data_IF_205071256819
#
_entry.id   IF_205071256819
#
_cell.length_a   1.000
_cell.length_b   1.000
_cell.length_c   1.000
_cell.angle_alpha   90.00
_cell.angle_beta   90.00
_cell.angle_gamma   90.00
#
_symmetry.space_group_name_H-M   'P 1'
#
loop_
_entity.id
_entity.type
_entity.pdbx_description
1 polymer ?
#
# COMPACT_ATOMS: atom_id res chain seq x y z
N UNK A 1 -17.25 -4.31 -16.17
CA UNK A 1 -17.24 -4.96 -14.95
C UNK A 1 -18.36 -5.88 -15.08
N UNK A 2 -17.87 -6.83 -14.21
CA UNK A 2 -18.79 -7.83 -14.53
C UNK A 2 -19.55 -7.88 -13.15
N UNK A 3 -21.24 -7.49 -13.59
CA UNK A 3 -21.96 -7.06 -11.89
C UNK A 3 -22.26 -8.78 -11.62
N UNK A 4 -21.71 -8.58 -10.09
CA UNK A 4 -22.05 -9.67 -8.98
C UNK A 4 -23.04 -9.02 -8.75
N UNK A 5 -24.17 -10.23 -8.67
CA UNK A 5 -25.55 -10.31 -8.25
C UNK A 5 -25.76 -10.62 -7.01
N UNK A 6 -24.94 -10.27 -5.97
CA UNK A 6 -24.93 -11.75 -4.45
C UNK A 6 -26.07 -10.73 -4.00
N UNK A 7 -27.09 -11.74 -3.80
CA UNK A 7 -28.41 -10.97 -2.58
C UNK A 7 -27.57 -11.09 -0.82
N UNK A 8 -27.21 -10.41 -0.58
CA UNK A 8 -26.93 -9.93 0.98
C UNK A 8 -27.93 -9.80 1.55
N UNK A 9 -27.83 -10.76 2.78
CA UNK A 9 -29.00 -10.69 4.00
C UNK A 9 -28.47 -9.80 4.93
N UNK A 10 -29.07 -8.74 5.39
CA UNK A 10 -29.10 -7.96 6.99
C UNK A 10 -29.99 -8.67 7.29
N UNK A 11 -30.01 -8.14 8.48
CA UNK A 11 -30.84 -7.76 10.03
C UNK A 11 -31.99 -6.91 9.54
N UNK A 12 -33.57 -7.15 9.75
CA UNK A 12 -34.18 -5.41 9.39
C UNK A 12 -34.07 -4.61 9.59
N UNK A 13 -33.54 -4.28 11.05
CA UNK A 13 -33.45 -2.87 12.20
C UNK A 13 -31.97 -2.58 11.29
N UNK A 14 -30.70 -3.21 10.91
CA UNK A 14 -30.07 -2.70 10.20
C UNK A 14 -29.86 -2.44 8.71
N UNK A 15 -31.01 -2.78 7.99
CA UNK A 15 -31.72 -2.05 6.64
C UNK A 15 -32.29 -1.25 6.66
N UNK A 16 -32.77 -1.18 7.60
CA UNK A 16 -33.42 0.33 7.99
C UNK A 16 -32.61 1.59 8.28
N UNK A 17 -31.31 1.04 9.01
CA UNK A 17 -30.62 2.42 9.08
C UNK A 17 -29.66 2.37 7.90
N UNK A 18 -28.97 1.12 7.01
CA UNK A 18 -28.21 1.55 5.73
C UNK A 18 -29.57 2.41 4.93
N UNK A 19 -30.22 2.04 4.77
CA UNK A 19 -31.31 2.62 3.79
C UNK A 19 -31.66 4.42 4.27
N UNK A 20 -31.86 4.64 5.53
CA UNK A 20 -32.09 6.14 5.84
C UNK A 20 -30.47 6.84 5.42
N UNK A 21 -29.43 6.35 5.84
CA UNK A 21 -27.90 6.75 5.89
C UNK A 21 -27.52 7.27 4.28
N UNK A 22 -28.45 6.12 3.24
CA UNK A 22 -27.99 6.02 1.76
C UNK A 22 -28.70 7.19 1.63
N UNK A 23 -30.05 8.00 1.85
CA UNK A 23 -30.88 8.11 1.70
C UNK A 23 -30.30 9.83 2.21
N UNK A 24 -29.84 9.71 3.05
CA UNK A 24 -29.06 11.12 3.76
C UNK A 24 -28.09 11.26 3.06
N UNK A 25 -26.72 10.78 2.33
CA UNK A 25 -26.29 11.34 1.73
C UNK A 25 -26.14 11.06 0.09
N UNK A 26 -27.59 10.56 -0.38
CA UNK A 26 -27.83 10.59 -2.10
C UNK A 26 -27.67 9.68 -2.46
N UNK A 27 -27.21 8.28 -2.04
CA UNK A 27 -26.24 7.04 -2.55
C UNK A 27 -27.20 5.85 -2.71
N UNK A 28 -27.25 5.08 -3.26
CA UNK A 28 -27.69 3.92 -3.64
C UNK A 28 -27.49 3.26 -2.37
N UNK A 29 -27.95 2.19 -1.70
CA UNK A 29 -27.90 1.22 -0.67
C UNK A 29 -26.78 0.18 -1.13
N UNK A 30 -27.06 -0.41 -2.00
CA UNK A 30 -25.44 -1.41 -2.46
C UNK A 30 -24.49 -0.52 -2.76
N UNK A 31 -24.45 0.90 -3.29
CA UNK A 31 -23.23 2.18 -3.33
C UNK A 31 -22.66 2.21 -1.86
N UNK A 32 -23.60 2.55 -0.87
CA UNK A 32 -23.15 2.76 0.69
C UNK A 32 -22.41 1.06 1.03
N UNK A 33 -22.95 -0.19 0.90
CA UNK A 33 -22.79 -0.89 1.35
C UNK A 33 -21.04 -1.39 1.19
N UNK A 34 -21.07 -1.40 -0.55
CA UNK A 34 -19.74 -1.52 -0.49
C UNK A 34 -18.59 -0.92 -0.55
N UNK A 35 -19.23 0.51 -0.20
CA UNK A 35 -18.20 1.67 0.29
C UNK A 35 -17.55 1.11 1.75
N UNK A 36 -18.58 1.06 2.80
CA UNK A 36 -18.48 0.58 4.07
C UNK A 36 -17.92 -0.78 4.43
N UNK A 37 -18.25 -1.31 3.52
CA UNK A 37 -17.27 -3.16 3.30
C UNK A 37 -15.30 -2.35 3.07
N UNK A 38 -15.72 -1.70 1.80
CA UNK A 38 -14.02 -1.82 1.75
C UNK A 38 -13.17 -0.74 2.71
N UNK A 39 -14.09 0.38 3.39
CA UNK A 39 -13.50 0.77 4.60
C UNK A 39 -13.26 -0.04 5.80
N UNK A 40 -13.98 -0.83 5.99
CA UNK A 40 -13.56 -1.74 6.93
C UNK A 40 -12.55 -3.20 6.97
N UNK A 41 -12.84 -3.22 5.67
CA UNK A 41 -11.04 -4.24 5.09
C UNK A 41 -10.20 -3.02 5.17
N UNK A 42 -10.23 -2.12 4.53
CA UNK A 42 -9.26 -0.90 5.18
C UNK A 42 -8.58 -0.84 6.26
N UNK A 43 -9.27 -0.89 6.87
CA UNK A 43 -9.04 -0.41 8.61
C UNK A 43 -8.44 -2.07 9.18
N UNK A 44 -9.18 -3.24 8.79
CA UNK A 44 -8.53 -4.40 9.12
C UNK A 44 -7.23 -4.68 8.71
N UNK A 45 -6.98 -4.27 7.15
CA UNK A 45 -5.46 -4.14 6.80
C UNK A 45 -4.70 -3.50 7.44
N UNK A 46 -5.00 -2.01 7.45
CA UNK A 46 -4.13 -1.22 8.59
C UNK A 46 -3.79 -1.75 9.74
N UNK A 47 -4.85 -2.32 10.73
CA UNK A 47 -4.18 -2.89 11.87
C UNK A 47 -3.56 -4.72 11.65
N UNK A 48 -4.00 -4.71 10.79
CA UNK A 48 -2.79 -6.51 10.30
C UNK A 48 -1.45 -6.14 10.03
N UNK A 49 -1.19 -5.37 9.35
CA UNK A 49 0.35 -4.34 9.16
C UNK A 49 0.81 -3.69 10.20
N UNK A 50 0.03 -3.63 10.95
CA UNK A 50 0.32 -2.50 11.86
C UNK A 50 1.10 -3.79 12.91
N UNK A 51 0.31 -5.09 13.05
CA UNK A 51 0.54 -6.21 13.87
C UNK A 51 1.56 -7.07 13.85
N UNK A 52 1.79 -7.18 12.28
CA UNK A 52 2.87 -7.79 11.74
C UNK A 52 4.38 -7.67 12.49
N UNK A 53 4.87 -8.40 12.00
CA UNK A 53 6.78 -7.91 12.26
C UNK A 53 7.27 -6.89 11.45
N UNK A 54 8.07 -6.46 12.72
CA UNK A 54 8.86 -5.26 12.08
C UNK A 54 9.43 -5.69 10.71
N UNK A 55 9.93 -4.57 9.63
CA UNK A 55 10.46 -4.95 8.79
C UNK A 55 12.30 -5.42 9.00
N UNK A 56 12.69 -6.68 8.48
CA UNK A 56 13.76 -6.87 8.37
C UNK A 56 14.65 -6.31 7.40
N UNK A 57 16.15 -5.90 8.02
CA UNK A 57 16.88 -4.86 7.36
C UNK A 57 17.52 -5.76 6.77
N UNK A 58 18.22 -7.01 7.32
CA UNK A 58 18.80 -7.93 6.62
C UNK A 58 18.17 -8.86 5.55
N UNK A 59 16.56 -8.96 5.35
CA UNK A 59 16.14 -9.21 4.68
C UNK A 59 16.05 -8.32 3.44
N UNK A 60 15.96 -7.30 3.76
CA UNK A 60 15.91 -6.21 2.27
C UNK A 60 16.98 -5.90 2.06
N UNK A 61 17.70 -5.79 2.39
CA UNK A 61 19.52 -5.81 2.04
C UNK A 61 20.11 -6.66 1.12
N UNK A 62 18.90 -7.84 1.57
CA UNK A 62 19.25 -9.14 0.53
C UNK A 62 18.28 -9.34 -0.78
N UNK A 63 17.35 -8.71 -0.74
CA UNK A 63 16.29 -8.60 -1.70
C UNK A 63 16.81 -6.91 -2.75
N UNK A 64 17.28 -6.05 -1.82
CA UNK A 64 17.77 -5.20 -2.84
C UNK A 64 19.19 -5.58 -3.51
N UNK A 65 20.18 -6.08 -2.74
CA UNK A 65 21.15 -6.98 -3.74
C UNK A 65 20.80 -7.88 -4.87
N UNK A 66 19.83 -8.90 -4.35
CA UNK A 66 19.39 -9.69 -5.50
C UNK A 66 19.01 -9.40 -6.74
N UNK A 67 18.22 -7.82 -6.60
CA UNK A 67 17.36 -7.38 -7.73
C UNK A 67 18.38 -6.10 -8.12
N UNK A 68 19.90 -6.01 -7.82
CA UNK A 68 20.77 -5.12 -8.09
C UNK A 68 20.51 -4.57 -9.72
N UNK A 69 20.98 -5.73 -10.64
CA UNK A 69 21.01 -5.27 -11.98
C UNK A 69 19.32 -4.31 -12.32
N UNK A 70 18.32 -5.12 -12.06
CA UNK A 70 16.96 -4.42 -12.59
C UNK A 70 16.94 -2.66 -11.94
N UNK A 71 17.94 -2.55 -10.75
CA UNK A 71 17.54 -1.20 -10.13
C UNK A 71 18.28 -0.66 -10.31
N UNK A 72 19.85 -1.03 -11.18
CA UNK A 72 20.70 0.25 -11.93
C UNK A 72 20.12 0.04 -13.37
N UNK A 73 19.21 -0.86 -14.06
CA UNK A 73 18.56 -0.24 -15.28
C UNK A 73 17.77 0.85 -15.08
N UNK A 74 16.90 0.74 -14.02
CA UNK A 74 15.88 1.82 -13.75
C UNK A 74 16.65 3.43 -13.57
N UNK A 75 17.89 3.82 -13.94
CA UNK A 75 19.17 4.48 -14.02
C UNK A 75 19.19 4.90 -12.13
N UNK A 76 19.18 4.03 -10.99
CA UNK A 76 20.00 4.23 -9.76
C UNK A 76 21.19 3.57 -9.92
N UNK A 77 22.15 4.62 -9.74
CA UNK A 77 23.64 4.50 -9.65
C UNK A 77 23.56 4.34 -8.05
N UNK A 78 23.60 5.00 -7.16
CA UNK A 78 23.70 4.21 -5.72
C UNK A 78 22.39 4.51 -4.76
N UNK A 79 21.90 3.33 -3.87
CA UNK A 79 21.11 3.24 -3.01
C UNK A 79 21.65 2.43 -1.33
N UNK A 80 20.63 3.43 -0.75
CA UNK A 80 21.15 3.69 1.10
C UNK A 80 19.58 3.20 1.48
N UNK A 81 19.92 2.43 2.24
CA UNK A 81 18.68 1.71 3.47
C UNK A 81 18.89 3.24 4.58
N UNK A 82 18.36 3.95 4.47
CA UNK A 82 18.06 4.79 6.47
C UNK A 82 16.95 4.72 6.44
N UNK A 83 16.50 5.60 7.76
CA UNK A 83 15.52 5.68 8.69
C UNK A 83 15.43 4.71 9.54
N UNK A 84 14.20 4.23 10.07
CA UNK A 84 14.02 3.23 11.42
C UNK A 84 14.96 1.73 11.35
N UNK A 85 14.83 1.57 10.46
CA UNK A 85 15.31 0.01 9.36
C UNK A 85 16.54 0.00 9.41
N UNK A 86 16.92 1.32 9.03
CA UNK A 86 18.84 1.27 9.25
C UNK A 86 19.30 1.51 10.48
N UNK A 87 18.51 1.78 11.42
CA UNK A 87 18.93 1.78 12.80
C UNK A 87 18.92 1.05 13.22
N UNK A 88 17.83 -0.07 12.95
CA UNK A 88 17.51 -1.70 13.98
C UNK A 88 16.40 -0.55 14.64
N UNK A 89 15.90 0.41 14.92
CA UNK A 89 14.56 0.68 15.57
C UNK A 89 13.54 0.43 15.19
N UNK A 90 13.33 -0.35 14.12
CA UNK A 90 12.19 -0.14 13.38
C UNK A 90 10.69 -0.95 14.06
N UNK A 91 9.62 -0.83 14.18
CA UNK A 91 8.62 -1.48 14.31
C UNK A 91 7.73 -1.81 13.27
N UNK A 92 6.95 -2.94 13.53
CA UNK A 92 5.46 -2.85 12.76
C UNK A 92 4.95 -1.75 11.90
N UNK A 93 4.52 -0.82 12.54
CA UNK A 93 4.06 0.82 11.73
C UNK A 93 5.10 1.25 10.86
N UNK A 94 6.80 0.76 11.14
CA UNK A 94 7.89 1.51 10.50
C UNK A 94 7.73 1.37 8.81
N UNK A 95 7.94 2.31 7.76
CA UNK A 95 8.34 2.58 6.75
C UNK A 95 9.55 1.81 6.30
N UNK A 96 9.44 1.76 5.13
CA UNK A 96 11.67 0.90 4.47
C UNK A 96 12.06 2.65 3.68
N UNK A 97 12.70 3.00 4.28
CA UNK A 97 13.04 4.34 3.79
C UNK A 97 14.55 4.04 2.82
N UNK A 98 14.25 4.66 1.13
CA UNK A 98 15.31 4.36 0.57
C UNK A 98 15.78 5.91 0.10
N UNK A 99 17.13 6.26 0.05
CA UNK A 99 17.89 7.06 -0.68
C UNK A 99 18.29 6.78 -1.99
N UNK A 100 18.25 7.21 -3.19
CA UNK A 100 18.41 6.98 -4.23
C UNK A 100 19.53 8.14 -4.82
N UNK A 101 20.63 7.64 -5.64
CA UNK A 101 21.20 8.78 -6.78
C UNK A 101 21.13 7.99 -7.97
N UNK A 102 20.33 8.97 -8.54
CA UNK A 102 19.95 8.61 -10.34
C UNK A 102 21.25 9.14 -11.06
N UNK A 103 21.92 8.65 -12.48
CA UNK A 103 22.68 8.27 -13.09
C UNK A 103 22.81 10.26 -13.71
N UNK A 104 24.14 11.26 -13.76
CA UNK A 104 24.05 11.81 -14.14
C UNK A 104 24.18 12.13 -15.34
N UNK A 105 23.15 13.52 -15.60
CA UNK A 105 22.32 13.84 -17.09
C UNK A 105 21.50 12.84 -17.76
N UNK A 106 21.20 11.91 -16.60
CA UNK A 106 19.38 11.16 -17.25
C UNK A 106 18.69 11.97 -17.10
N UNK A 107 17.60 12.04 -18.06
CA UNK A 107 16.36 12.37 -18.09
C UNK A 107 15.31 11.85 -16.83
N UNK A 108 14.98 12.35 -15.93
CA UNK A 108 14.60 11.39 -15.24
C UNK A 108 13.28 12.32 -14.59
N UNK A 109 11.91 11.40 -15.02
CA UNK A 109 10.90 12.31 -14.84
C UNK A 109 10.18 12.13 -13.43
N UNK A 110 9.04 12.50 -13.79
CA UNK A 110 8.00 12.20 -12.29
C UNK A 110 7.79 10.73 -12.16
N UNK A 111 7.46 10.22 -13.92
CA UNK A 111 7.02 8.97 -14.30
C UNK A 111 7.95 7.97 -13.62
N UNK A 112 9.67 8.59 -14.33
CA UNK A 112 10.77 7.32 -13.79
C UNK A 112 10.48 7.18 -12.34
N UNK A 113 10.35 8.29 -11.49
CA UNK A 113 10.18 8.32 -9.94
C UNK A 113 9.06 7.47 -9.62
N UNK A 114 7.70 7.52 -10.16
CA UNK A 114 6.61 6.61 -9.67
C UNK A 114 6.91 5.11 -9.95
N UNK A 115 7.06 5.20 -11.02
CA UNK A 115 7.53 3.71 -11.49
C UNK A 115 8.88 2.75 -10.59
N UNK A 116 9.27 3.49 -10.86
CA UNK A 116 10.80 3.26 -9.33
C UNK A 116 10.11 3.49 -7.55
N UNK A 117 9.46 3.91 -7.45
CA UNK A 117 8.64 4.12 -6.10
C UNK A 117 7.75 2.71 -6.20
N UNK A 118 7.04 2.71 -6.85
CA UNK A 118 5.91 1.48 -7.39
C UNK A 118 6.83 0.03 -7.50
N UNK A 119 8.05 -0.04 -8.18
CA UNK A 119 8.78 -1.16 -7.82
C UNK A 119 9.18 -1.39 -6.90
N UNK A 120 9.99 -0.56 -5.58
CA UNK A 120 10.08 -1.05 -4.42
C UNK A 120 9.34 -1.17 -3.64
N UNK A 121 7.75 -0.68 -3.77
CA UNK A 121 7.10 -0.88 -3.05
C UNK A 121 6.01 -2.76 -3.04
N UNK A 122 6.62 -2.76 -4.94
CA UNK A 122 6.26 -4.35 -4.68
C UNK A 122 7.27 -5.57 -4.13
N UNK A 123 8.66 -4.93 -4.09
CA UNK A 123 9.47 -5.95 -3.55
C UNK A 123 9.93 -5.84 -2.50
N UNK A 124 9.55 -4.58 -1.40
CA UNK A 124 9.85 -4.35 -0.19
C UNK A 124 8.69 -4.17 0.53
#
# INVERSE_FOLDING_TARGET
MRKSNFALRLQPSLLAEARRLAAAEGVAVNQLINVAVAEKLAVARAERRLAGPAPDRERIVRLLRDREEEIRAKGVTRLALVGSVARGDATPASDVDLLVDIAPGRKFSLIDHSGLRLYFQDLI
#
